data_IF_180880421676
#
_entry.id   IF_180880421676
#
_cell.length_a   1.000
_cell.length_b   1.000
_cell.length_c   1.000
_cell.angle_alpha   90.00
_cell.angle_beta   90.00
_cell.angle_gamma   90.00
#
_symmetry.space_group_name_H-M   'P 1'
#
loop_
_entity.id
_entity.type
_entity.pdbx_description
1 polymer ?
#
# COMPACT_ATOMS: atom_id res chain seq x y z
N UNK A 1 2.94 35.87 -27.95
CA UNK A 1 3.82 36.27 -27.10
C UNK A 1 3.63 34.93 -25.75
N UNK A 2 4.40 34.81 -25.12
CA UNK A 2 3.94 33.45 -24.14
C UNK A 2 3.23 34.35 -22.68
N UNK A 3 2.52 34.04 -22.74
CA UNK A 3 1.90 34.51 -20.95
C UNK A 3 2.46 34.13 -20.12
N UNK A 4 3.52 33.22 -20.09
CA UNK A 4 3.88 33.14 -18.71
C UNK A 4 5.67 33.33 -18.29
N UNK A 5 5.83 34.19 -18.94
CA UNK A 5 7.29 35.34 -19.34
C UNK A 5 6.64 36.15 -19.21
N UNK A 6 7.78 37.10 -18.16
CA UNK A 6 7.55 38.90 -18.17
C UNK A 6 8.28 39.28 -19.20
N UNK A 7 8.99 38.57 -20.11
CA UNK A 7 10.09 38.91 -20.92
C UNK A 7 9.20 40.04 -22.59
N UNK A 8 9.86 41.07 -22.45
CA UNK A 8 9.00 41.97 -23.32
C UNK A 8 9.73 41.53 -24.98
N UNK A 9 9.41 41.78 -25.95
CA UNK A 9 10.28 41.99 -27.25
C UNK A 9 11.56 42.45 -26.99
N UNK A 10 11.36 43.87 -26.69
CA UNK A 10 12.63 44.52 -26.59
C UNK A 10 13.56 43.68 -25.53
N UNK A 11 13.51 43.52 -24.34
CA UNK A 11 13.90 42.57 -23.37
C UNK A 11 14.86 41.44 -24.07
N UNK A 12 14.15 40.71 -24.98
CA UNK A 12 14.42 39.37 -26.19
C UNK A 12 15.58 39.88 -26.50
N UNK A 13 15.21 41.16 -27.47
CA UNK A 13 16.29 41.36 -28.13
C UNK A 13 17.62 41.78 -27.49
N UNK A 14 17.39 42.51 -25.83
CA UNK A 14 18.56 42.76 -25.47
C UNK A 14 19.57 41.69 -24.98
N UNK A 15 18.60 40.63 -24.81
CA UNK A 15 19.35 38.77 -24.57
C UNK A 15 20.00 38.21 -25.53
N UNK A 16 19.38 38.39 -26.72
CA UNK A 16 19.86 37.94 -27.77
C UNK A 16 21.37 38.51 -27.80
N UNK A 17 21.00 39.90 -27.97
CA UNK A 17 22.08 41.15 -28.45
C UNK A 17 23.28 40.61 -27.18
N UNK A 18 22.97 40.41 -26.09
CA UNK A 18 24.15 39.88 -24.94
C UNK A 18 24.86 38.55 -24.86
N UNK A 19 23.80 37.96 -25.62
CA UNK A 19 25.25 36.89 -25.53
C UNK A 19 25.41 36.25 -27.57
N UNK A 20 25.10 37.40 -28.19
CA UNK A 20 25.66 37.14 -29.63
C UNK A 20 25.19 36.65 -30.54
N UNK A 21 23.38 35.92 -30.52
CA UNK A 21 22.47 35.34 -31.16
C UNK A 21 21.23 36.22 -31.91
N UNK A 22 22.18 36.63 -33.42
CA UNK A 22 20.83 36.93 -34.27
C UNK A 22 19.42 36.68 -34.25
N UNK A 23 18.85 35.68 -33.47
CA UNK A 23 17.62 35.12 -33.37
C UNK A 23 17.57 34.56 -32.15
N UNK A 24 16.34 33.85 -31.98
CA UNK A 24 16.22 32.52 -30.87
C UNK A 24 16.25 31.05 -31.46
N UNK A 25 16.17 31.52 -33.10
CA UNK A 25 16.24 30.11 -33.22
C UNK A 25 18.15 29.49 -33.21
N UNK A 26 18.97 30.74 -33.46
CA UNK A 26 20.39 30.32 -33.25
C UNK A 26 20.58 29.37 -31.90
N UNK A 27 19.44 29.84 -31.11
CA UNK A 27 19.77 28.88 -30.02
C UNK A 27 19.67 27.10 -30.08
N UNK A 28 18.98 27.16 -30.94
CA UNK A 28 19.11 25.65 -31.89
C UNK A 28 19.43 25.27 -32.63
N UNK A 29 21.05 26.24 -32.66
CA UNK A 29 21.54 25.75 -34.16
C UNK A 29 22.68 23.76 -33.43
N UNK A 30 23.24 23.78 -32.17
CA UNK A 30 23.25 22.61 -31.73
C UNK A 30 22.41 21.14 -31.85
N UNK A 31 21.42 21.88 -32.43
CA UNK A 31 20.21 20.16 -32.96
C UNK A 31 20.19 19.73 -34.42
N UNK A 32 21.05 18.94 -34.59
CA UNK A 32 20.84 18.42 -36.48
C UNK A 32 19.42 18.83 -37.00
N UNK A 33 19.05 19.60 -38.38
CA UNK A 33 17.81 19.79 -38.65
C UNK A 33 17.01 18.65 -38.66
N UNK A 34 17.66 17.23 -38.89
CA UNK A 34 16.50 16.22 -39.15
C UNK A 34 16.03 15.68 -38.55
N UNK A 35 16.64 15.95 -37.16
CA UNK A 35 16.14 15.37 -35.61
C UNK A 35 14.97 16.71 -34.80
N UNK A 36 15.73 18.15 -35.74
CA UNK A 36 14.26 19.23 -35.34
C UNK A 36 13.14 18.84 -35.85
N UNK A 37 11.95 19.62 -34.67
CA UNK A 37 10.29 19.42 -35.00
C UNK A 37 10.76 20.81 -36.20
N UNK A 38 9.86 20.97 -36.87
CA UNK A 38 9.44 21.96 -38.11
C UNK A 38 8.05 22.20 -38.28
N UNK A 39 7.04 21.76 -37.44
CA UNK A 39 5.67 21.80 -37.48
C UNK A 39 5.51 21.97 -36.10
N UNK A 40 3.96 22.48 -36.16
CA UNK A 40 3.26 22.17 -34.84
C UNK A 40 2.94 20.95 -34.43
N UNK A 41 2.84 20.86 -32.96
CA UNK A 41 2.40 19.44 -32.63
C UNK A 41 0.89 19.21 -33.11
N UNK A 42 0.16 18.21 -32.83
CA UNK A 42 -1.00 18.08 -33.72
C UNK A 42 -1.68 17.27 -32.23
N UNK A 43 -1.91 19.35 -31.56
CA UNK A 43 -3.03 19.26 -30.50
C UNK A 43 -4.03 19.69 -30.90
N UNK A 44 -4.99 19.25 -29.84
CA UNK A 44 -6.10 20.09 -29.96
C UNK A 44 -6.67 21.26 -29.35
N UNK A 45 -7.07 22.16 -30.36
CA UNK A 45 -7.53 23.85 -29.83
C UNK A 45 -7.33 23.98 -28.22
N UNK A 46 -7.25 24.71 -27.73
CA UNK A 46 -7.37 25.15 -26.27
C UNK A 46 -8.80 25.04 -25.89
N UNK A 47 -8.86 24.58 -24.54
CA UNK A 47 -10.55 25.04 -24.27
C UNK A 47 -10.71 25.80 -22.92
N UNK A 48 -11.86 26.56 -23.01
CA UNK A 48 -12.42 27.38 -21.86
C UNK A 48 -12.86 26.92 -20.78
N UNK A 49 -12.30 27.52 -19.49
CA UNK A 49 -12.40 27.04 -18.20
C UNK A 49 -13.56 26.23 -18.00
N UNK A 50 -14.70 26.58 -18.42
CA UNK A 50 -16.10 26.01 -18.71
C UNK A 50 -15.86 24.64 -19.70
N UNK A 51 -15.27 25.16 -20.63
CA UNK A 51 -15.80 23.32 -21.27
C UNK A 51 -14.42 22.43 -21.23
N UNK A 52 -13.63 22.88 -20.47
CA UNK A 52 -12.81 21.79 -19.54
C UNK A 52 -13.64 21.26 -18.73
N UNK A 53 -14.10 21.97 -17.29
CA UNK A 53 -14.98 21.54 -16.43
C UNK A 53 -16.36 20.71 -16.93
N UNK A 54 -16.19 20.73 -18.01
CA UNK A 54 -18.26 20.26 -18.07
C UNK A 54 -17.59 18.72 -18.71
N UNK A 55 -16.36 19.41 -19.83
CA UNK A 55 -15.41 17.90 -20.07
C UNK A 55 -15.45 16.34 -19.50
N UNK A 56 -14.20 17.53 -18.09
CA UNK A 56 -13.76 16.54 -16.94
C UNK A 56 -14.91 15.73 -16.07
N UNK A 57 -15.84 16.99 -16.16
CA UNK A 57 -17.08 16.18 -15.36
C UNK A 57 -18.18 14.99 -16.33
N UNK A 58 -17.92 14.75 -17.58
CA UNK A 58 -18.65 13.85 -18.21
C UNK A 58 -17.92 12.48 -17.95
N UNK A 59 -16.36 12.96 -18.43
CA UNK A 59 -15.80 11.86 -17.92
C UNK A 59 -15.53 11.41 -16.50
N UNK A 60 -15.64 11.54 -15.36
CA UNK A 60 -16.06 11.54 -14.10
C UNK A 60 -17.18 10.57 -13.97
N UNK A 61 -18.40 11.53 -14.22
CA UNK A 61 -19.62 10.57 -14.01
C UNK A 61 -19.92 9.08 -14.94
N UNK A 62 -18.62 8.84 -15.69
CA UNK A 62 -18.74 7.28 -15.92
C UNK A 62 -18.35 6.30 -15.15
N UNK A 63 -17.51 6.97 -14.37
CA UNK A 63 -17.23 6.24 -12.90
C UNK A 63 -18.14 5.92 -11.90
N UNK A 64 -18.28 4.59 -11.83
CA UNK A 64 -19.23 4.41 -9.96
C UNK A 64 -17.87 4.53 -8.53
N UNK A 65 -18.73 5.67 -7.84
CA UNK A 65 -17.94 6.03 -6.78
C UNK A 65 -18.33 4.69 -5.42
N UNK A 66 -18.01 4.20 -4.66
CA UNK A 66 -18.30 3.78 -3.59
C UNK A 66 -19.71 4.22 -2.58
N UNK A 67 -19.97 5.25 -3.04
CA UNK A 67 -21.15 5.82 -2.49
C UNK A 67 -22.37 5.75 -3.19
N UNK A 68 -22.23 5.39 -4.83
CA UNK A 68 -22.99 5.21 -5.80
C UNK A 68 -23.23 3.47 -5.60
N UNK A 69 -22.65 2.53 -5.35
CA UNK A 69 -22.55 1.03 -5.32
C UNK A 69 -22.09 0.43 -3.57
N UNK A 70 -22.75 -0.57 -3.50
CA UNK A 70 -22.28 -1.06 -2.63
C UNK A 70 -21.42 -2.05 -2.65
N UNK A 71 -20.06 -2.06 -2.16
CA UNK A 71 -18.93 -2.67 -2.77
C UNK A 71 -18.48 -3.92 -1.83
N UNK A 72 -18.73 -5.20 -2.21
CA UNK A 72 -17.96 -6.11 -0.89
C UNK A 72 -16.05 -6.30 -2.00
N UNK A 73 -16.06 -5.21 -2.90
CA UNK A 73 -14.04 -5.61 -3.33
C UNK A 73 -13.43 -5.22 -2.22
N UNK A 74 -12.12 -5.94 -2.04
CA UNK A 74 -10.89 -5.40 -1.35
C UNK A 74 -9.45 -5.96 -1.93
N UNK A 75 -9.36 -6.90 -1.82
CA UNK A 75 -8.12 -7.17 -2.09
C UNK A 75 -6.77 -5.99 -1.92
N UNK A 76 -6.53 -5.88 -0.95
CA UNK A 76 -5.66 -4.72 -0.54
C UNK A 76 -6.41 -3.88 -0.37
N UNK A 77 -7.15 -2.94 -0.79
CA UNK A 77 -7.68 -1.80 -0.64
C UNK A 77 -9.32 -1.86 -0.61
N UNK A 78 -9.78 -1.42 0.45
CA UNK A 78 -10.83 -1.46 1.44
C UNK A 78 -11.82 -0.21 1.48
N UNK A 79 -12.91 -0.19 1.61
CA UNK A 79 -13.79 0.66 1.65
C UNK A 79 -14.53 0.87 3.03
N UNK A 80 -13.28 1.45 4.15
CA UNK A 80 -13.77 2.11 5.18
C UNK A 80 -14.26 3.02 5.36
N UNK A 81 -14.83 3.63 6.62
CA UNK A 81 -15.73 4.92 6.80
C UNK A 81 -14.14 6.06 7.26
N UNK A 82 -13.73 7.21 6.50
CA UNK A 82 -12.85 8.02 6.64
C UNK A 82 -13.47 9.43 7.92
N UNK A 83 -13.68 9.47 9.03
CA UNK A 83 -14.07 10.21 9.71
C UNK A 83 -13.47 12.14 9.13
N UNK A 84 -14.73 12.55 9.44
CA UNK A 84 -14.03 14.11 9.34
C UNK A 84 -13.15 14.65 9.67
N UNK A 85 -12.79 13.90 10.79
CA UNK A 85 -11.06 14.70 11.18
C UNK A 85 -10.19 14.35 10.90
N UNK A 86 -10.09 13.49 9.81
CA UNK A 86 -9.11 13.22 9.60
C UNK A 86 -8.25 14.39 8.24
N UNK A 87 -9.92 13.95 7.63
CA UNK A 87 -9.75 15.13 6.21
C UNK A 87 -9.74 17.04 6.90
N UNK A 88 -10.09 16.94 8.18
CA UNK A 88 -9.97 18.61 8.95
C UNK A 88 -8.60 18.79 9.09
N UNK A 89 -7.76 17.59 9.01
CA UNK A 89 -6.56 17.84 10.40
C UNK A 89 -5.73 17.99 8.55
N UNK A 90 -5.40 16.84 7.65
CA UNK A 90 -4.42 16.84 6.82
C UNK A 90 -5.13 17.83 6.08
N UNK A 91 -6.24 18.35 5.41
CA UNK A 91 -6.15 19.87 4.80
C UNK A 91 -5.72 21.20 5.66
N UNK A 92 -5.28 21.14 6.59
CA UNK A 92 -4.23 22.37 7.42
C UNK A 92 -2.97 22.95 6.39
N UNK A 93 -3.02 24.14 6.34
CA UNK A 93 -1.89 24.19 5.82
C UNK A 93 -0.48 23.66 6.18
N UNK A 94 -0.55 24.05 7.69
CA UNK A 94 0.73 23.52 8.04
C UNK A 94 0.90 22.19 8.18
N UNK A 95 0.53 21.10 7.67
CA UNK A 95 0.60 20.13 7.37
C UNK A 95 0.04 19.89 5.69
N UNK A 96 0.03 20.46 5.03
CA UNK A 96 -0.45 19.99 3.37
C UNK A 96 0.98 20.62 2.63
N UNK A 97 1.38 21.64 3.02
CA UNK A 97 2.05 22.25 2.16
C UNK A 97 3.86 22.08 2.63
N UNK A 98 3.92 21.36 3.91
CA UNK A 98 5.18 21.15 3.80
C UNK A 98 6.20 19.95 3.36
N UNK A 99 7.03 20.63 2.73
CA UNK A 99 7.69 19.28 1.80
C UNK A 99 8.72 18.23 2.79
N UNK A 100 9.89 17.65 2.31
CA UNK A 100 11.20 17.07 3.38
C UNK A 100 10.85 17.29 4.75
N UNK A 101 11.37 17.73 5.76
CA UNK A 101 11.29 18.36 6.95
C UNK A 101 12.76 18.02 7.32
N UNK A 102 13.85 19.18 6.81
CA UNK A 102 15.46 19.00 6.52
C UNK A 102 15.42 20.09 7.53
N UNK A 103 14.72 20.70 7.80
CA UNK A 103 15.29 22.26 8.75
C UNK A 103 14.23 21.61 9.97
N UNK A 104 14.43 21.29 10.95
CA UNK A 104 13.98 21.10 12.07
C UNK A 104 13.41 22.05 12.48
N UNK A 105 13.75 23.02 12.73
CA UNK A 105 13.74 24.63 13.28
C UNK A 105 12.36 25.34 13.19
N UNK A 106 11.44 24.83 11.87
CA UNK A 106 10.52 25.42 11.23
C UNK A 106 9.60 24.03 10.85
N UNK A 107 9.80 22.91 11.59
CA UNK A 107 9.10 21.56 10.82
C UNK A 107 9.04 20.49 12.39
N UNK A 108 8.88 21.08 13.84
CA UNK A 108 8.32 20.74 14.41
C UNK A 108 7.16 20.20 14.46
N UNK A 109 6.13 20.36 14.48
CA UNK A 109 4.94 19.55 13.91
C UNK A 109 4.90 18.48 13.17
N UNK A 110 5.30 18.57 11.74
CA UNK A 110 5.53 17.32 11.10
C UNK A 110 6.08 16.03 11.78
N UNK A 111 7.65 16.52 12.14
CA UNK A 111 8.56 15.90 13.10
C UNK A 111 7.79 14.91 13.73
N UNK A 112 7.22 15.38 14.90
CA UNK A 112 6.64 15.25 15.94
C UNK A 112 5.48 13.99 15.41
N UNK A 113 4.79 14.22 14.33
CA UNK A 113 3.61 13.08 13.58
C UNK A 113 4.69 12.14 13.08
N UNK A 114 5.23 12.48 12.69
CA UNK A 114 6.55 11.37 12.41
C UNK A 114 6.47 10.43 13.09
N UNK A 115 7.47 10.82 14.09
CA UNK A 115 7.63 10.38 15.50
C UNK A 115 6.28 9.82 16.10
N UNK A 116 5.29 10.06 16.36
CA UNK A 116 3.94 9.51 16.71
C UNK A 116 3.30 8.23 15.72
N UNK A 117 3.70 8.58 14.39
CA UNK A 117 3.11 7.35 13.76
C UNK A 117 4.28 6.02 13.73
N UNK A 118 5.39 6.56 14.24
CA UNK A 118 6.70 5.67 14.39
C UNK A 118 6.50 4.73 15.75
N UNK A 119 5.72 5.12 16.20
CA UNK A 119 5.37 4.69 17.65
C UNK A 119 4.28 4.07 17.50
N UNK A 120 3.10 4.08 16.90
CA UNK A 120 1.68 3.84 16.49
C UNK A 120 2.17 2.25 15.75
N UNK A 121 2.99 2.10 14.67
CA UNK A 121 3.08 1.42 14.29
C UNK A 121 4.18 0.52 15.02
N UNK A 122 5.07 0.69 16.01
CA UNK A 122 5.67 -0.14 16.60
C UNK A 122 4.90 -0.88 17.39
N UNK A 123 3.79 -0.38 18.22
CA UNK A 123 3.14 -0.83 19.07
C UNK A 123 2.15 -1.67 18.57
N UNK A 124 1.27 -1.72 17.25
CA UNK A 124 0.49 -2.45 16.24
C UNK A 124 1.16 -3.98 16.30
N UNK A 125 2.57 -3.49 15.70
CA UNK A 125 3.67 -4.83 15.12
C UNK A 125 4.47 -5.47 16.14
N UNK A 126 3.97 -4.92 17.31
CA UNK A 126 5.04 -5.78 18.20
C UNK A 126 6.35 -5.30 17.93
N UNK A 127 6.92 -4.86 17.14
CA UNK A 127 8.00 -4.49 17.03
C UNK A 127 9.21 -3.14 17.04
N UNK A 128 10.19 -3.27 18.01
CA UNK A 128 10.56 -1.87 18.57
C UNK A 128 10.95 -0.50 17.86
N UNK A 129 11.33 -0.68 16.53
CA UNK A 129 11.57 0.93 15.82
C UNK A 129 10.85 0.29 14.29
N UNK A 130 9.95 1.79 13.70
CA UNK A 130 9.48 2.08 13.03
C UNK A 130 10.16 2.97 12.21
N UNK A 131 9.64 3.22 10.79
CA UNK A 131 10.52 4.46 9.74
C UNK A 131 9.30 4.99 9.80
N UNK A 132 9.32 6.39 9.26
CA UNK A 132 8.51 7.77 8.97
C UNK A 132 7.35 7.19 7.63
N UNK A 133 7.16 6.52 7.15
CA UNK A 133 6.06 5.82 6.39
C UNK A 133 6.47 5.42 4.76
N UNK A 134 6.20 4.41 4.03
CA UNK A 134 6.63 4.46 2.66
C UNK A 134 5.63 4.55 1.42
N UNK A 135 6.10 4.15 0.27
CA UNK A 135 5.39 4.50 -0.89
C UNK A 135 3.62 3.86 -0.76
N UNK A 136 3.58 2.51 -0.85
CA UNK A 136 2.70 1.55 -0.22
C UNK A 136 2.92 0.20 -0.23
N UNK A 137 2.45 -0.76 0.16
CA UNK A 137 2.23 -2.05 0.50
C UNK A 137 3.41 -2.55 -0.21
N UNK A 138 3.44 -2.90 -1.45
CA UNK A 138 3.90 -3.90 -2.37
C UNK A 138 5.52 -2.76 -2.48
N UNK A 139 5.68 -1.97 -2.40
CA UNK A 139 7.22 -1.47 -2.06
C UNK A 139 7.68 -1.54 -0.96
N UNK A 140 7.09 -1.50 0.44
CA UNK A 140 7.36 -2.02 1.42
C UNK A 140 8.22 -2.97 1.35
N UNK A 141 7.00 -4.46 1.15
CA UNK A 141 7.49 -5.81 1.11
C UNK A 141 8.49 -5.87 0.02
N UNK A 142 8.83 -5.22 -0.69
CA UNK A 142 10.57 -4.88 -1.84
C UNK A 142 11.54 -4.85 -1.15
N UNK A 143 10.64 -3.62 0.06
CA UNK A 143 12.32 -3.08 0.59
C UNK A 143 12.51 -3.80 1.81
N UNK A 144 11.74 -4.18 2.03
CA UNK A 144 12.46 -5.63 3.14
C UNK A 144 13.28 -6.72 2.33
N UNK A 145 12.70 -7.15 1.27
CA UNK A 145 13.73 -7.74 0.30
C UNK A 145 15.20 -7.66 0.25
N UNK A 146 15.35 -6.06 -0.06
CA UNK A 146 16.26 -5.37 0.12
C UNK A 146 17.13 -5.21 1.14
N UNK A 147 16.34 -5.19 2.58
CA UNK A 147 17.07 -4.92 3.61
C UNK A 147 17.83 -6.38 3.85
N UNK A 148 16.66 -7.65 3.46
CA UNK A 148 17.75 -8.79 3.75
C UNK A 148 18.70 -8.85 2.74
N UNK A 149 19.04 -8.70 1.32
CA UNK A 149 20.02 -8.56 1.03
C UNK A 149 21.31 -7.93 1.34
N UNK A 150 20.99 -6.58 2.00
CA UNK A 150 22.26 -5.92 2.68
C UNK A 150 22.51 -6.84 4.03
N UNK A 151 21.72 -7.05 4.93
CA UNK A 151 22.02 -7.80 6.08
C UNK A 151 22.99 -9.37 5.99
N UNK A 152 22.59 -10.11 4.39
CA UNK A 152 23.12 -11.30 4.69
C UNK A 152 24.13 -11.28 2.76
N UNK A 153 23.55 -10.67 2.09
CA UNK A 153 23.70 -11.21 0.99
C UNK A 153 24.08 -12.42 0.15
N UNK A 154 22.45 -13.12 0.42
CA UNK A 154 21.65 -14.35 -0.28
C UNK A 154 21.18 -13.81 -1.03
N UNK A 155 21.13 -15.09 -1.94
CA UNK A 155 20.46 -14.73 -3.62
C UNK A 155 18.99 -15.18 -3.48
N UNK A 156 18.25 -15.55 -2.32
CA UNK A 156 17.10 -16.57 -2.74
C UNK A 156 16.54 -15.46 -1.82
N UNK A 157 15.33 -15.36 -1.93
CA UNK A 157 13.99 -14.81 -1.71
C UNK A 157 12.69 -15.74 -1.66
N UNK A 158 12.06 -15.98 -0.31
CA UNK A 158 11.26 -17.61 -0.68
C UNK A 158 10.38 -16.34 -0.65
N UNK A 159 8.96 -16.57 -0.84
CA UNK A 159 7.76 -15.91 -0.60
C UNK A 159 6.52 -16.90 -0.99
N UNK A 160 5.57 -16.55 0.48
CA UNK A 160 4.41 -17.50 0.47
C UNK A 160 3.46 -17.17 -1.16
N UNK A 161 2.13 -17.52 -1.69
CA UNK A 161 1.50 -17.49 -2.86
C UNK A 161 0.23 -16.60 -1.67
N UNK A 162 0.28 -16.53 -0.63
CA UNK A 162 -0.63 -15.94 0.24
C UNK A 162 -0.20 -14.54 0.81
N UNK A 163 1.16 -14.06 0.15
CA UNK A 163 1.30 -12.97 -0.12
C UNK A 163 0.54 -12.00 -1.06
N UNK A 164 0.16 -11.04 -1.29
CA UNK A 164 -0.62 -9.90 -2.15
C UNK A 164 0.04 -10.50 -3.35
N UNK A 165 -0.41 -10.45 -4.49
CA UNK A 165 0.19 -10.63 -5.96
C UNK A 165 1.07 -9.32 -6.66
N UNK A 166 0.53 -8.06 -6.21
CA UNK A 166 1.22 -6.86 -6.73
C UNK A 166 2.62 -7.37 -5.47
N UNK A 167 2.71 -7.54 -4.41
CA UNK A 167 3.59 -7.68 -3.55
C UNK A 167 4.39 -8.35 -3.83
N UNK A 168 4.26 -9.68 -4.74
CA UNK A 168 5.11 -10.85 -4.81
C UNK A 168 5.70 -10.15 -5.83
N UNK A 169 4.62 -9.90 -7.15
CA UNK A 169 5.57 -8.98 -8.11
C UNK A 169 6.54 -7.57 -8.26
N UNK A 170 6.11 -7.03 -6.91
CA UNK A 170 7.04 -5.57 -6.89
C UNK A 170 8.69 -6.59 -6.44
N UNK A 171 8.19 -7.06 -5.50
CA UNK A 171 9.66 -8.18 -4.65
C UNK A 171 10.31 -8.74 -5.67
N UNK A 172 9.81 -9.28 -7.06
CA UNK A 172 10.22 -10.33 -8.00
C UNK A 172 10.89 -9.18 -8.95
N UNK A 173 10.40 -8.17 -9.16
CA UNK A 173 11.07 -6.41 -9.89
C UNK A 173 12.50 -5.76 -9.29
N UNK A 174 12.24 -5.86 -8.29
CA UNK A 174 13.18 -5.08 -6.78
C UNK A 174 14.38 -6.71 -6.66
N UNK A 175 14.55 -7.85 -6.94
CA UNK A 175 15.08 -8.36 -6.60
C UNK A 175 16.17 -8.55 -7.94
N UNK A 176 15.69 -8.30 -9.27
CA UNK A 176 16.35 -8.71 -10.45
C UNK A 176 17.37 -7.40 -10.35
N UNK A 177 17.07 -6.10 -9.49
CA UNK A 177 17.82 -5.27 -9.54
C UNK A 177 18.95 -5.08 -8.33
N UNK A 178 19.13 -5.86 -7.48
CA UNK A 178 19.71 -6.60 -6.89
C UNK A 178 20.50 -7.79 -6.77
N UNK A 179 20.19 -8.32 -8.09
CA UNK A 179 20.99 -9.43 -7.89
C UNK A 179 20.23 -10.96 -7.68
N UNK A 180 18.73 -10.86 -6.94
CA UNK A 180 18.07 -12.18 -6.24
C UNK A 180 17.09 -13.16 -6.88
N UNK A 181 17.27 -13.87 -6.43
CA UNK A 181 15.79 -14.50 -6.98
C UNK A 181 14.55 -15.20 -6.40
N UNK A 182 13.48 -14.49 -6.75
CA UNK A 182 12.02 -15.14 -5.63
C UNK A 182 11.68 -16.16 -6.16
N UNK A 183 11.38 -17.54 -4.72
CA UNK A 183 11.16 -18.73 -5.15
C UNK A 183 9.55 -18.59 -4.46
N UNK A 184 7.91 -19.09 -5.11
CA UNK A 184 7.27 -19.08 -4.81
C UNK A 184 6.57 -20.66 -4.38
N UNK A 185 6.53 -20.31 -2.60
CA UNK A 185 5.80 -21.69 -2.31
C UNK A 185 4.04 -21.34 -1.99
N UNK A 186 3.88 -22.64 -2.45
CA UNK A 186 2.02 -22.77 -2.65
C UNK A 186 1.23 -22.59 -1.40
N UNK A 187 -0.23 -22.62 -1.83
CA UNK A 187 -0.81 -22.59 -0.27
C UNK A 187 -1.19 -24.38 -0.17
N UNK A 188 -1.66 -24.54 0.74
CA UNK A 188 -2.67 -25.80 0.96
C UNK A 188 -3.51 -26.42 0.39
N UNK A 189 -4.95 -26.94 0.95
CA UNK A 189 -5.85 -27.53 0.20
C UNK A 189 -7.02 -26.09 1.33
N UNK A 190 -6.95 -25.76 2.46
CA UNK A 190 -7.44 -24.69 3.38
C UNK A 190 -6.84 -23.57 2.85
N UNK A 191 -5.98 -23.22 1.47
CA UNK A 191 -6.19 -21.87 1.66
C UNK A 191 -4.71 -21.13 2.43
N UNK A 192 -4.08 -21.58 3.12
CA UNK A 192 -2.75 -21.34 4.01
C UNK A 192 -1.80 -21.90 3.09
N UNK A 193 -0.75 -20.49 3.83
CA UNK A 193 0.59 -21.33 3.52
C UNK A 193 1.14 -22.29 3.66
N UNK A 194 1.51 -23.48 2.66
CA UNK A 194 1.91 -24.86 3.10
C UNK A 194 3.72 -24.83 3.33
N UNK A 195 3.32 -25.16 5.21
CA UNK A 195 4.16 -25.59 5.89
C UNK A 195 5.39 -26.23 5.72
N UNK A 196 4.66 -27.30 4.99
CA UNK A 196 6.18 -28.69 4.65
C UNK A 196 6.70 -28.13 3.05
N UNK A 197 6.39 -27.45 2.18
CA UNK A 197 6.38 -26.54 0.82
C UNK A 197 7.49 -25.65 1.49
N UNK A 198 6.95 -24.71 2.84
CA UNK A 198 8.07 -23.88 2.97
C UNK A 198 9.00 -24.00 3.90
N UNK A 199 9.16 -25.16 4.26
CA UNK A 199 10.03 -25.82 5.27
C UNK A 199 11.10 -26.57 4.29
N UNK A 200 10.62 -27.01 3.19
CA UNK A 200 11.48 -27.47 1.57
C UNK A 200 12.17 -26.69 1.17
N UNK A 201 11.84 -25.47 0.98
CA UNK A 201 12.48 -23.85 0.12
C UNK A 201 13.16 -23.67 0.77
N UNK A 202 13.17 -23.24 2.19
CA UNK A 202 14.16 -22.55 3.08
C UNK A 202 15.46 -23.35 3.31
N UNK A 203 16.55 -22.80 2.87
CA UNK A 203 17.88 -23.64 2.89
C UNK A 203 19.04 -22.29 2.92
N UNK A 204 20.02 -22.55 2.90
CA UNK A 204 21.49 -21.54 3.10
C UNK A 204 21.08 -20.60 2.22
N UNK A 205 20.79 -20.77 0.92
CA UNK A 205 21.00 -19.45 0.35
C UNK A 205 19.73 -18.09 0.51
N UNK A 206 18.81 -19.12 1.18
CA UNK A 206 17.59 -18.34 1.40
C UNK A 206 18.31 -16.87 2.22
N UNK A 207 17.59 -15.86 1.74
CA UNK A 207 17.84 -13.95 2.55
C UNK A 207 16.67 -13.84 3.31
N UNK A 208 15.70 -14.13 2.89
CA UNK A 208 14.33 -13.79 3.73
C UNK A 208 13.57 -14.37 2.85
N UNK A 209 11.53 -14.95 3.64
CA UNK A 209 10.88 -15.56 3.84
C UNK A 209 9.54 -14.09 3.58
N UNK A 210 9.32 -14.85 2.84
CA UNK A 210 8.01 -13.09 2.94
C UNK A 210 6.40 -14.45 3.57
N UNK A 211 5.51 -13.77 4.46
CA UNK A 211 4.58 -14.60 4.84
C UNK A 211 3.44 -13.09 4.59
N UNK A 212 2.14 -13.26 4.81
CA UNK A 212 1.39 -12.31 5.07
C UNK A 212 -0.01 -12.71 6.14
N UNK A 213 -0.24 -11.60 7.34
CA UNK A 213 -1.72 -12.03 8.24
C UNK A 213 -2.13 -11.09 7.98
N UNK A 214 -3.88 -11.48 7.73
CA UNK A 214 -4.32 -12.39 7.20
C UNK A 214 -4.02 -12.57 5.67
N UNK A 215 -3.74 -13.96 4.99
CA UNK A 215 -3.53 -13.62 3.53
C UNK A 215 -3.90 -13.22 2.75
N UNK A 216 -3.26 -13.44 1.49
CA UNK A 216 -4.11 -12.87 0.31
C UNK A 216 -6.11 -13.36 0.14
N UNK A 217 -6.23 -15.14 0.75
CA UNK A 217 -7.63 -14.87 0.42
C UNK A 217 -8.38 -15.05 2.01
N UNK A 218 -7.71 -14.39 2.42
CA UNK A 218 -7.97 -13.97 4.13
C UNK A 218 -7.86 -14.97 4.95
N UNK A 219 -7.61 -15.88 5.04
CA UNK A 219 -7.04 -16.72 5.67
C UNK A 219 -5.80 -16.76 6.61
N UNK A 220 -6.42 -16.93 8.36
CA UNK A 220 -5.33 -16.31 9.33
C UNK A 220 -4.63 -17.66 9.33
N UNK A 221 -3.20 -17.36 9.19
CA UNK A 221 -2.06 -18.21 9.21
C UNK A 221 -1.64 -18.45 10.40
N UNK A 222 -1.16 -19.94 10.50
CA UNK A 222 -0.48 -20.19 11.88
C UNK A 222 1.10 -19.84 11.27
N UNK A 223 0.94 -18.44 12.05
CA UNK A 223 2.42 -17.62 11.82
C UNK A 223 3.45 -18.63 12.98
N UNK A 224 3.15 -18.94 13.72
CA UNK A 224 4.26 -19.34 14.60
C UNK A 224 5.24 -20.37 13.99
N UNK A 225 4.33 -21.52 13.60
CA UNK A 225 5.19 -23.04 13.01
C UNK A 225 5.99 -21.92 11.36
N UNK A 226 5.24 -21.15 10.88
CA UNK A 226 6.07 -20.52 9.96
C UNK A 226 7.12 -19.51 10.01
N UNK A 227 7.02 -18.85 10.93
CA UNK A 227 8.28 -18.13 11.17
C UNK A 227 9.34 -19.09 11.89
N UNK A 228 8.93 -19.91 12.48
CA UNK A 228 10.32 -21.19 13.04
C UNK A 228 10.91 -21.70 11.65
N UNK A 229 10.06 -22.24 11.00
CA UNK A 229 10.73 -22.83 9.69
C UNK A 229 11.34 -21.41 8.60
N UNK A 230 10.82 -20.41 8.73
CA UNK A 230 11.66 -19.39 8.00
C UNK A 230 13.14 -18.93 8.42
N UNK A 231 13.31 -18.82 9.90
CA UNK A 231 14.43 -18.84 10.18
C UNK A 231 15.37 -19.66 10.60
N UNK A 232 15.17 -20.99 10.45
CA UNK A 232 15.89 -22.39 10.53
C UNK A 232 17.17 -22.22 9.92
N UNK A 233 17.54 -21.60 9.05
CA UNK A 233 19.21 -21.46 8.69
C UNK A 233 19.56 -19.75 8.64
N UNK A 234 18.88 -19.55 9.53
CA UNK A 234 18.96 -17.99 9.44
C UNK A 234 18.49 -16.78 8.88
N UNK A 235 17.54 -17.25 7.60
CA UNK A 235 16.79 -16.11 6.95
C UNK A 235 16.00 -15.61 7.55
N UNK A 236 16.02 -14.03 7.11
CA UNK A 236 14.83 -13.00 7.75
C UNK A 236 13.58 -13.34 7.70
N UNK A 237 12.81 -13.23 8.53
CA UNK A 237 11.16 -13.73 8.41
C UNK A 237 10.56 -12.26 8.47
N UNK A 238 10.06 -12.21 7.21
CA UNK A 238 8.93 -10.79 6.55
C UNK A 238 7.35 -11.01 6.60
N UNK A 239 6.90 -10.25 7.89
CA UNK A 239 5.97 -10.34 7.55
C UNK A 239 4.38 -9.41 6.95
N UNK A 240 4.06 -9.63 6.15
CA UNK A 240 2.62 -8.42 5.62
C UNK A 240 2.05 -8.36 6.34
N UNK A 241 1.06 -7.24 6.98
CA UNK A 241 0.10 -7.20 7.80
C UNK A 241 -1.46 -6.21 7.38
N UNK A 242 -2.09 -6.92 7.78
CA UNK A 242 -3.49 -5.52 7.61
C UNK A 242 -3.37 -5.02 8.93
N UNK A 243 -3.00 -4.02 9.19
CA UNK A 243 -2.88 -2.82 10.25
C UNK A 243 -4.30 -2.91 11.36
N UNK A 244 -5.33 -3.13 10.21
CA UNK A 244 -6.91 -3.12 11.31
C UNK A 244 -6.88 -4.07 11.66
N UNK A 245 -6.67 -5.07 11.38
CA UNK A 245 -7.05 -6.92 12.03
C UNK A 245 -6.10 -7.34 13.14
N UNK A 246 -5.02 -6.20 13.39
CA UNK A 246 -4.02 -6.26 14.81
C UNK A 246 -4.62 -5.83 15.94
N UNK A 247 -6.39 -5.54 15.56
CA UNK A 247 -7.04 -4.92 16.80
C UNK A 247 -7.95 -6.44 17.41
N UNK A 248 -7.48 -7.72 16.61
CA UNK A 248 -7.74 -8.87 17.09
C UNK A 248 -7.34 -10.03 16.76
N UNK A 249 -6.07 -9.73 16.48
CA UNK A 249 -4.74 -11.01 16.11
C UNK A 249 -3.55 -10.32 17.05
N UNK A 250 -3.07 -11.36 17.27
CA UNK A 250 -1.67 -11.08 17.40
C UNK A 250 -0.55 -10.78 17.29
N UNK A 251 0.25 -9.38 17.46
CA UNK A 251 1.17 -8.50 16.85
C UNK A 251 2.36 -9.68 16.01
N UNK A 252 2.25 -9.69 14.86
CA UNK A 252 4.08 -10.30 14.33
C UNK A 252 4.66 -10.45 15.16
N UNK A 253 5.87 -9.68 16.04
CA UNK A 253 6.66 -8.87 16.84
C UNK A 253 6.62 -10.38 17.53
N UNK A 254 5.83 -10.86 18.30
CA UNK A 254 5.26 -11.82 19.40
C UNK A 254 5.94 -13.18 18.88
N UNK A 255 5.58 -13.40 17.50
CA UNK A 255 5.96 -14.75 16.75
C UNK A 255 7.65 -14.50 16.36
N UNK A 256 8.24 -13.26 16.65
CA UNK A 256 9.49 -13.76 16.31
C UNK A 256 9.28 -12.90 14.69
N UNK A 257 8.97 -12.76 13.65
CA UNK A 257 9.23 -11.80 12.82
C UNK A 257 10.22 -10.96 13.02
N UNK A 258 11.05 -10.85 12.05
CA UNK A 258 12.32 -10.02 11.69
C UNK A 258 11.74 -8.11 11.45
N UNK A 259 10.72 -8.41 10.81
CA UNK A 259 10.55 -7.08 9.86
C UNK A 259 8.70 -7.28 9.35
N UNK A 260 7.94 -6.64 10.24
CA UNK A 260 6.69 -6.03 9.40
C UNK A 260 6.35 -4.94 8.92
N UNK A 261 5.31 -5.31 7.53
CA UNK A 261 5.51 -4.10 6.33
C UNK A 261 3.65 -4.27 6.30
N UNK A 262 3.29 -2.92 5.18
CA UNK A 262 1.77 -3.41 4.91
C UNK A 262 1.58 -2.22 4.47
N UNK A 263 0.14 -2.24 3.55
CA UNK A 263 -0.74 -1.54 3.40
C UNK A 263 -0.99 -0.62 4.14
N UNK A 264 -1.32 1.01 4.02
CA UNK A 264 -1.85 1.94 5.52
C UNK A 264 -2.80 2.45 4.86
N UNK A 265 -3.92 1.94 3.81
CA UNK A 265 -5.28 2.74 2.79
C UNK A 265 -5.95 2.55 4.23
N UNK A 266 -6.34 1.58 5.06
CA UNK A 266 -7.32 1.26 5.46
C UNK A 266 -7.03 1.82 7.10
N UNK A 267 -5.97 2.75 7.11
CA UNK A 267 -5.70 3.42 8.28
C UNK A 267 -6.39 5.03 8.02
N UNK A 268 -7.39 5.21 7.48
CA UNK A 268 -8.09 6.97 7.31
C UNK A 268 -7.74 7.60 6.39
N UNK A 269 -7.23 6.34 4.92
CA UNK A 269 -7.13 7.11 3.85
C UNK A 269 -8.17 6.60 2.81
N UNK A 270 -9.32 7.53 2.04
CA UNK A 270 -9.90 7.35 0.84
C UNK A 270 -9.34 6.20 -0.01
N UNK A 271 -9.92 5.37 -0.57
CA UNK A 271 -10.06 4.81 -2.12
C UNK A 271 -9.22 5.77 -3.11
N UNK A 272 -9.43 6.94 -3.45
CA UNK A 272 -8.94 7.72 -4.00
C UNK A 272 -8.66 6.97 -5.92
N UNK A 273 -9.72 6.87 -6.17
CA UNK A 273 -9.30 5.41 -7.95
C UNK A 273 -8.31 4.60 -7.63
N UNK A 274 -7.29 4.34 -6.05
CA UNK A 274 -6.40 3.30 -6.51
C UNK A 274 -5.53 4.05 -5.64
N UNK A 275 -5.41 5.19 -5.36
CA UNK A 275 -4.35 5.86 -4.06
C UNK A 275 -4.24 6.87 -4.75
N UNK A 276 -3.09 8.15 -3.95
CA UNK A 276 -1.84 7.46 -3.16
C UNK A 276 -2.37 6.79 -1.66
N UNK A 277 -2.01 5.94 -1.82
CA UNK A 277 -1.81 5.60 0.14
C UNK A 277 -0.77 5.77 0.72
N UNK A 278 -0.27 5.15 1.98
CA UNK A 278 0.88 4.75 2.04
C UNK A 278 1.30 3.52 2.55
N UNK A 279 2.83 2.97 2.60
CA UNK A 279 3.07 1.99 3.04
C UNK A 279 3.43 2.10 4.68
N UNK A 280 3.87 1.44 5.77
CA UNK A 280 4.48 1.09 6.67
C UNK A 280 5.39 0.16 6.97
N UNK A 281 6.56 0.37 7.73
CA UNK A 281 7.56 -0.93 7.72
C UNK A 281 7.98 -0.77 9.78
N UNK A 282 8.12 -1.39 9.71
CA UNK A 282 8.61 -1.78 11.70
C UNK A 282 9.57 -3.23 11.28
N UNK A 283 10.31 -3.24 12.30
CA UNK A 283 11.89 -3.83 12.42
C UNK A 283 12.10 -4.15 13.99
N UNK A 284 12.89 -5.31 13.73
CA UNK A 284 14.33 -5.53 14.70
C UNK A 284 14.77 -4.50 15.38
N UNK A 285 15.45 -3.95 16.56
CA UNK A 285 16.19 -3.24 16.36
C UNK A 285 17.37 -3.17 15.86
N UNK A 286 18.18 -4.37 15.91
CA UNK A 286 19.43 -4.90 14.81
C UNK A 286 19.49 -4.44 13.44
N UNK A 287 18.46 -4.10 12.79
CA UNK A 287 17.62 -3.53 11.52
C UNK A 287 18.11 -1.90 11.24
N UNK A 288 17.61 -1.46 12.45
CA UNK A 288 17.54 0.38 11.99
C UNK A 288 18.60 1.08 11.67
N UNK A 289 19.88 0.36 11.05
CA UNK A 289 20.52 1.39 10.53
C UNK A 289 20.78 0.81 9.02
N UNK A 290 20.02 -0.35 8.65
CA UNK A 290 19.80 -0.52 7.43
C UNK A 290 17.90 -0.67 6.93
N UNK A 291 17.09 -0.30 7.68
CA UNK A 291 16.46 0.09 7.30
C UNK A 291 15.68 1.08 6.00
N UNK A 292 14.78 1.31 5.22
CA UNK A 292 14.70 1.98 3.97
C UNK A 292 13.81 2.73 4.98
N UNK A 293 13.66 4.24 4.09
CA UNK A 293 12.32 5.70 4.69
C UNK A 293 13.82 6.03 5.78
N UNK A 294 12.93 7.34 5.94
CA UNK A 294 12.78 8.44 7.02
C UNK A 294 12.75 8.06 8.74
N UNK A 295 13.62 8.38 9.43
CA UNK A 295 12.99 8.11 10.85
C UNK A 295 13.37 9.66 11.49
N UNK A 296 12.43 9.54 11.98
CA UNK A 296 12.66 10.99 13.12
C UNK A 296 12.78 10.67 14.27
N UNK A 297 13.76 11.31 15.38
CA UNK A 297 14.15 11.33 16.24
C UNK A 297 13.57 12.17 17.86
N UNK A 298 13.21 11.98 19.11
CA UNK A 298 13.39 12.94 19.57
C UNK A 298 14.41 13.56 20.39
N UNK A 299 14.56 14.59 20.36
CA UNK A 299 15.69 14.90 21.35
C UNK A 299 15.63 16.60 21.84
N UNK A 300 16.61 17.35 22.37
CA UNK A 300 16.21 18.86 23.08
C UNK A 300 17.07 19.91 22.71
N UNK A 301 16.64 20.85 22.48
CA UNK A 301 16.86 21.91 22.27
C UNK A 301 18.24 22.78 22.83
N UNK A 302 18.64 23.87 22.95
CA UNK A 302 19.51 24.56 23.60
C UNK A 302 19.04 24.76 24.65
N UNK A 303 17.86 24.85 24.95
CA UNK A 303 17.69 25.39 26.29
C UNK A 303 16.56 24.64 26.97
N UNK A 304 17.06 22.88 26.73
CA UNK A 304 16.86 21.51 27.10
C UNK A 304 15.34 21.60 26.89
N UNK A 305 14.71 21.81 26.45
CA UNK A 305 13.22 21.87 25.69
C UNK A 305 12.80 20.61 24.53
N UNK A 306 12.29 19.70 24.90
CA UNK A 306 11.91 18.42 24.04
C UNK A 306 11.74 19.12 22.16
N UNK A 307 12.37 18.64 21.65
CA UNK A 307 12.03 18.63 19.96
C UNK A 307 12.26 17.59 19.27
N UNK A 308 12.37 17.66 18.09
CA UNK A 308 12.66 16.01 16.88
C UNK A 308 13.06 16.55 15.55
N UNK A 309 13.80 16.08 15.60
CA UNK A 309 14.92 15.86 14.14
C UNK A 309 14.52 14.83 13.53
N UNK A 310 15.09 14.77 11.64
CA UNK A 310 15.49 13.22 11.44
C UNK A 310 16.60 12.89 11.69
N UNK A 311 16.29 11.27 11.91
CA UNK A 311 18.18 11.08 12.30
C UNK A 311 18.46 9.67 11.55
N UNK A 312 20.07 9.48 11.29
CA UNK A 312 20.43 8.50 10.66
C UNK A 312 20.30 8.99 9.18
N UNK A 313 20.49 9.81 8.98
CA UNK A 313 20.13 10.61 7.40
C UNK A 313 21.86 10.15 6.90
N UNK A 314 22.64 10.11 6.62
CA UNK A 314 23.26 9.31 6.33
C UNK A 314 23.01 7.93 6.01
N UNK A 315 22.18 7.18 6.18
CA UNK A 315 21.24 6.33 5.19
C UNK A 315 20.57 6.56 3.69
N UNK A 316 20.74 8.02 3.21
CA UNK A 316 19.82 8.64 2.12
C UNK A 316 20.76 8.65 1.36
N UNK A 317 20.01 8.66 0.13
CA UNK A 317 20.63 9.10 -1.06
C UNK A 317 21.81 10.11 -1.48
N UNK A 318 20.69 11.00 -0.86
CA UNK A 318 22.03 12.36 -0.92
C UNK A 318 23.29 12.54 -0.58
N UNK A 319 23.25 11.53 0.52
CA UNK A 319 24.01 11.88 1.45
C UNK A 319 25.35 11.28 0.86
N UNK A 320 24.81 9.12 0.77
CA UNK A 320 25.32 8.56 0.95
C UNK A 320 25.79 7.55 -0.46
N UNK A 321 24.87 8.39 -1.78
CA UNK A 321 24.58 8.16 -2.67
C UNK A 321 24.62 6.54 -3.67
N UNK A 322 25.52 6.48 -4.43
CA UNK A 322 25.25 4.41 -4.57
C UNK A 322 25.20 3.38 -2.99
N UNK A 323 25.85 4.25 -2.09
CA UNK A 323 26.21 3.02 -0.57
C UNK A 323 24.72 3.72 0.05
N UNK A 324 24.10 4.18 -0.23
CA UNK A 324 22.80 3.98 0.19
C UNK A 324 21.96 2.94 0.59
N UNK A 325 21.65 3.13 1.43
CA UNK A 325 20.46 1.61 2.23
C UNK A 325 19.01 2.03 1.72
N UNK A 326 18.89 2.88 0.98
CA UNK A 326 17.29 3.10 0.18
C UNK A 326 17.52 4.45 -0.15
N UNK A 327 16.66 4.81 -1.58
CA UNK A 327 16.18 6.01 -2.21
C UNK A 327 14.93 6.80 -2.12
N UNK A 328 14.32 6.34 -0.75
CA UNK A 328 12.90 6.91 -0.50
C UNK A 328 13.53 8.10 -0.10
N UNK A 329 12.58 9.07 -0.64
CA UNK A 329 12.39 10.69 -0.87
C UNK A 329 11.42 11.34 0.05
N UNK A 330 10.22 11.46 -0.40
CA UNK A 330 9.22 11.88 0.23
C UNK A 330 8.72 11.09 1.38
N UNK A 331 8.37 9.70 0.74
CA UNK A 331 7.47 8.85 0.71
C UNK A 331 5.79 9.30 1.13
N UNK A 332 4.95 9.02 1.70
CA UNK A 332 3.60 9.39 1.86
C UNK A 332 3.23 9.89 3.34
N UNK A 333 4.07 11.19 3.60
CA UNK A 333 4.12 11.75 4.91
C UNK A 333 2.45 12.48 5.65
N UNK A 334 1.88 12.80 4.45
CA UNK A 334 0.66 13.49 4.55
C UNK A 334 -0.21 12.10 4.85
N UNK A 335 -0.25 11.26 4.12
CA UNK A 335 -1.16 10.34 3.99
C UNK A 335 -1.07 9.28 5.62
N UNK A 336 0.38 9.54 6.35
CA UNK A 336 0.81 8.99 7.07
C UNK A 336 0.48 9.44 8.43
N UNK A 337 -0.01 10.91 8.20
CA UNK A 337 -0.20 11.49 9.09
C UNK A 337 -2.08 11.34 9.50
N UNK A 338 -2.38 11.03 8.39
CA UNK A 338 -4.20 10.55 8.28
C UNK A 338 -4.36 9.08 9.05
N UNK A 339 -3.30 8.35 8.77
CA UNK A 339 -3.10 7.30 9.59
C UNK A 339 -3.06 7.35 11.12
N UNK A 340 -2.15 8.42 11.43
CA UNK A 340 -2.22 8.70 12.71
C UNK A 340 -3.31 9.18 13.20
N UNK A 341 -3.94 10.35 12.65
CA UNK A 341 -5.28 10.58 13.41
C UNK A 341 -6.40 9.75 13.43
N UNK A 342 -6.50 8.92 12.35
CA UNK A 342 -7.27 8.01 12.01
C UNK A 342 -7.32 6.93 13.77
N UNK A 343 -6.09 6.34 13.94
CA UNK A 343 -5.78 5.62 15.15
C UNK A 343 -5.48 5.99 15.87
N UNK A 344 -5.34 7.41 16.78
CA UNK A 344 -5.85 8.57 17.74
C UNK A 344 -7.19 8.73 18.00
N UNK A 345 -8.08 8.78 16.77
CA UNK A 345 -9.63 8.84 16.61
C UNK A 345 -9.88 7.79 17.45
N UNK A 346 -9.76 6.39 16.91
CA UNK A 346 -10.04 4.90 16.86
C UNK A 346 -9.59 4.95 18.99
N UNK A 347 -8.23 5.22 18.71
CA UNK A 347 -8.09 4.89 20.06
C UNK A 347 -7.70 3.12 20.16
N UNK A 348 -7.33 2.54 21.64
CA UNK A 348 -6.89 1.40 22.03
C UNK A 348 -8.16 0.06 21.89
N UNK A 349 -9.44 0.97 22.32
CA UNK A 349 -10.40 0.28 22.14
C UNK A 349 -11.82 0.45 21.16
N UNK A 350 -11.19 1.51 20.17
CA UNK A 350 -11.97 1.36 19.06
C UNK A 350 -11.38 0.17 18.04
N UNK A 351 -10.51 -0.01 18.15
CA UNK A 351 -9.28 -0.86 16.68
C UNK A 351 -10.12 -1.64 17.00
N UNK A 352 -9.99 -2.50 18.26
CA UNK A 352 -10.65 -3.66 18.89
C UNK A 352 -11.83 -4.18 18.44
N UNK A 353 -12.85 -2.83 18.66
CA UNK A 353 -14.02 -3.24 18.26
C UNK A 353 -14.51 -3.24 16.99
N UNK A 354 -13.82 -2.16 16.59
CA UNK A 354 -13.97 -2.13 14.52
C UNK A 354 -13.29 -3.84 14.66
N UNK A 355 -12.16 -4.30 14.86
CA UNK A 355 -11.84 -5.55 14.24
C UNK A 355 -12.84 -6.57 14.77
N UNK A 356 -13.27 -6.68 15.87
CA UNK A 356 -14.21 -7.38 16.10
C UNK A 356 -15.93 -7.46 15.37
N UNK A 357 -16.28 -6.62 14.96
CA UNK A 357 -17.05 -5.57 14.19
C UNK A 357 -17.01 -6.29 12.52
N UNK A 358 -15.93 -6.67 12.13
CA UNK A 358 -15.69 -7.16 10.57
C UNK A 358 -15.98 -8.16 10.39
N UNK A 359 -14.89 -9.31 11.60
CA UNK A 359 -15.00 -10.41 12.11
C UNK A 359 -16.55 -11.09 12.51
N UNK A 360 -17.21 -10.27 13.27
CA UNK A 360 -18.85 -10.84 13.40
C UNK A 360 -19.58 -10.79 11.67
N UNK A 361 -19.56 -9.56 11.38
CA UNK A 361 -19.94 -9.58 9.76
C UNK A 361 -19.51 -10.66 8.37
N UNK A 362 -18.63 -10.75 8.61
CA UNK A 362 -17.68 -11.92 7.78
C UNK A 362 -18.36 -13.04 8.30
N UNK A 363 -18.22 -13.44 9.10
CA UNK A 363 -18.86 -14.60 9.60
C UNK A 363 -19.97 -14.60 9.22
N UNK A 364 -20.98 -13.85 9.24
CA UNK A 364 -22.53 -13.28 8.97
C UNK A 364 -22.65 -13.54 7.51
N UNK A 365 -21.61 -13.01 6.26
CA UNK A 365 -21.51 -13.06 4.93
C UNK A 365 -21.00 -14.36 4.89
N UNK A 366 -20.02 -15.14 5.38
CA UNK A 366 -19.97 -16.65 4.45
C UNK A 366 -20.89 -17.62 5.03
N UNK A 367 -22.19 -17.21 6.40
CA UNK A 367 -23.02 -18.18 6.14
C UNK A 367 -24.00 -17.63 5.47
N UNK A 368 -24.44 -16.57 5.12
CA UNK A 368 -25.21 -16.17 4.47
C UNK A 368 -25.35 -16.05 3.07
N UNK A 369 -24.23 -16.03 2.15
CA UNK A 369 -23.58 -16.88 1.07
C UNK A 369 -24.04 -18.05 0.48
N UNK A 370 -23.70 -18.98 1.46
CA UNK A 370 -23.82 -20.54 1.51
C UNK A 370 -23.27 -20.77 0.31
N UNK A 371 -21.47 -20.31 0.02
CA UNK A 371 -21.06 -20.83 -1.24
C UNK A 371 -20.02 -21.68 -0.27
N UNK A 372 -19.48 -22.65 -1.76
CA UNK A 372 -18.69 -23.11 -0.96
C UNK A 372 -16.92 -22.45 -0.76
N UNK A 373 -16.48 -22.58 0.76
CA UNK A 373 -14.98 -21.91 0.83
C UNK A 373 -13.86 -22.33 -0.23
N UNK A 374 -13.11 -21.44 -0.57
CA UNK A 374 -11.33 -21.90 -1.01
C UNK A 374 -10.81 -21.79 0.48
N UNK A 375 -11.02 -20.79 1.88
CA UNK A 375 -10.52 -21.13 2.87
C UNK A 375 -11.56 -21.33 4.05
N UNK A 376 -11.95 -22.24 4.19
CA UNK A 376 -12.63 -22.77 5.44
C UNK A 376 -12.09 -22.38 7.03
N UNK A 377 -10.79 -22.14 6.66
CA UNK A 377 -10.55 -21.82 8.54
C UNK A 377 -10.90 -20.40 8.90
N UNK A 378 -10.41 -19.82 10.09
CA UNK A 378 -10.56 -18.42 10.30
C UNK A 378 -10.45 -17.19 9.55
N UNK A 379 -11.39 -16.33 9.43
CA UNK A 379 -11.16 -15.28 8.79
C UNK A 379 -11.46 -14.18 9.85
N UNK A 380 -10.89 -12.78 8.98
CA UNK A 380 -11.39 -11.34 9.99
C UNK A 380 -12.11 -10.70 8.80
N UNK A 381 -12.19 -10.62 7.94
CA UNK A 381 -12.52 -9.52 6.97
C UNK A 381 -12.53 -9.73 5.51
N UNK A 382 -11.96 -11.01 5.13
CA UNK A 382 -11.85 -11.12 3.72
C UNK A 382 -12.12 -12.83 3.84
N UNK A 383 -12.90 -13.31 2.93
CA UNK A 383 -12.77 -14.28 2.68
C UNK A 383 -12.86 -15.08 0.98
N UNK A 384 -12.53 -16.05 0.85
CA UNK A 384 -12.64 -16.63 -0.49
C UNK A 384 -13.43 -17.69 -0.78
N UNK A 385 -14.77 -17.87 -1.83
CA UNK A 385 -15.09 -18.44 -1.75
C UNK A 385 -15.22 -19.36 -3.40
N UNK A 386 -15.75 -20.42 -4.29
CA UNK A 386 -16.12 -21.03 -4.87
C UNK A 386 -17.52 -20.49 -5.51
N UNK A 387 -17.75 -19.83 -6.79
CA UNK A 387 -19.04 -19.70 -7.31
C UNK A 387 -19.02 -20.71 -8.76
N UNK A 388 -19.91 -21.54 -8.36
CA UNK A 388 -20.90 -21.78 -10.04
C UNK A 388 -21.02 -21.48 -11.50
N UNK A 389 -21.24 -20.36 -10.98
CA UNK A 389 -21.16 -19.34 -12.20
C UNK A 389 -21.00 -17.83 -11.95
N UNK A 390 -19.43 -17.54 -11.81
CA UNK A 390 -18.99 -16.47 -11.21
C UNK A 390 -19.40 -14.91 -12.07
N UNK A 391 -19.38 -15.13 -13.63
CA UNK A 391 -19.55 -14.84 -14.65
C UNK A 391 -21.53 -13.99 -14.62
N UNK A 392 -22.07 -14.80 -14.06
CA UNK A 392 -23.67 -14.52 -13.99
C UNK A 392 -23.91 -13.41 -12.42
N UNK A 393 -23.42 -14.36 -11.69
CA UNK A 393 -23.60 -13.95 -10.32
C UNK A 393 -22.94 -12.24 -10.44
N UNK A 394 -21.64 -11.94 -10.85
CA UNK A 394 -21.05 -10.69 -11.36
C UNK A 394 -21.87 -9.38 -12.17
N UNK A 395 -22.41 -10.19 -13.31
CA UNK A 395 -23.56 -9.58 -13.96
C UNK A 395 -24.73 -8.83 -12.73
N UNK A 396 -25.32 -9.94 -12.65
CA UNK A 396 -26.59 -9.39 -11.84
C UNK A 396 -26.70 -8.94 -10.46
N UNK A 397 -25.61 -8.71 -10.10
CA UNK A 397 -25.10 -8.43 -8.81
C UNK A 397 -24.73 -7.04 -9.39
N UNK A 398 -24.05 -6.44 -10.48
CA UNK A 398 -23.48 -5.49 -10.80
C UNK A 398 -25.04 -4.22 -11.63
N UNK A 399 -25.58 -5.40 -12.26
CA UNK A 399 -27.04 -4.61 -12.30
C UNK A 399 -28.05 -3.94 -11.44
N UNK A 400 -28.06 -4.55 -10.26
CA UNK A 400 -28.65 -4.61 -8.64
C UNK A 400 -27.55 -3.31 -8.33
N UNK A 401 -26.86 -2.60 -8.72
CA UNK A 401 -25.50 -1.83 -7.79
C UNK A 401 -25.23 -2.21 -7.01
N UNK A 402 -24.65 -4.03 -7.14
CA UNK A 402 -23.50 -4.33 -6.14
C UNK A 402 -22.12 -5.00 -6.64
N UNK A 403 -21.14 -4.42 -5.90
CA UNK A 403 -19.93 -4.38 -6.35
C UNK A 403 -19.64 -6.45 -5.60
N UNK A 404 -19.73 -7.28 -6.22
CA UNK A 404 -19.64 -8.53 -5.02
C UNK A 404 -18.67 -9.11 -4.77
N UNK A 405 -17.45 -8.11 -5.39
CA UNK A 405 -16.31 -8.98 -4.64
C UNK A 405 -14.72 -8.76 -5.65
N UNK A 406 -13.61 -9.47 -5.25
CA UNK A 406 -12.61 -9.63 -6.68
C UNK A 406 -12.46 -10.90 -7.19
N UNK A 407 -12.36 -11.10 -8.17
CA UNK A 407 -12.34 -12.13 -9.27
C UNK A 407 -10.80 -13.07 -8.72
N UNK A 408 -10.84 -14.21 -8.71
CA UNK A 408 -9.42 -13.87 -7.46
C UNK A 408 -8.38 -15.02 -8.97
N UNK A 409 -9.27 -15.47 -10.02
CA UNK A 409 -8.87 -16.39 -11.49
C UNK A 409 -7.97 -15.47 -12.15
N UNK A 410 -7.27 -13.77 -11.57
CA UNK A 410 -6.98 -13.12 -11.95
C UNK A 410 -5.13 -13.07 -11.97
N UNK A 411 -5.44 -13.61 -10.51
CA UNK A 411 -3.92 -14.04 -10.22
C UNK A 411 -3.67 -15.46 -9.87
N UNK A 412 -4.94 -15.84 -10.01
CA UNK A 412 -4.66 -17.44 -9.31
C UNK A 412 -5.97 -18.09 -10.63
N UNK A 413 -4.74 -18.26 -11.25
CA UNK A 413 -5.71 -19.84 -12.60
C UNK A 413 -6.37 -20.84 -11.64
N UNK A 414 -5.53 -21.43 -10.56
CA UNK A 414 -6.53 -22.35 -10.63
C UNK A 414 -8.11 -22.27 -9.12
N UNK A 415 -8.22 -21.19 -9.04
CA UNK A 415 -9.11 -20.58 -8.21
C UNK A 415 -9.85 -19.57 -9.49
N UNK A 416 -10.01 -19.92 -10.82
CA UNK A 416 -10.86 -19.28 -11.99
C UNK A 416 -12.29 -18.83 -11.64
N UNK A 417 -12.81 -19.92 -10.88
CA UNK A 417 -14.58 -19.65 -10.51
C UNK A 417 -14.57 -18.75 -8.93
N UNK A 418 -13.49 -18.27 -8.92
CA UNK A 418 -12.94 -18.21 -7.30
C UNK A 418 -13.40 -16.51 -6.91
N UNK A 419 -13.96 -16.38 -5.98
CA UNK A 419 -14.51 -14.53 -5.80
C UNK A 419 -14.09 -14.32 -4.34
N UNK A 420 -13.11 -13.58 -3.90
CA UNK A 420 -12.69 -12.84 -3.09
C UNK A 420 -13.87 -11.67 -2.25
N UNK A 421 -14.52 -12.36 -1.53
CA UNK A 421 -15.17 -11.17 -0.37
C UNK A 421 -14.87 -9.89 0.27
N UNK A 422 -14.79 -8.87 0.75
CA UNK A 422 -14.27 -8.14 1.79
C UNK A 422 -15.29 -7.27 2.71
N UNK A 423 -15.10 -7.66 3.77
CA UNK A 423 -16.65 -6.50 4.89
C UNK A 423 -15.80 -5.55 5.62
N UNK A 424 -16.11 -4.48 5.47
CA UNK A 424 -15.59 -3.85 6.76
C UNK A 424 -17.23 -2.75 7.08
N UNK A 425 -17.06 -1.78 8.16
CA UNK A 425 -18.21 -1.32 8.93
C UNK A 425 -19.20 -0.74 8.34
N UNK A 426 -18.84 -0.64 6.61
CA UNK A 426 -19.77 0.16 6.16
C UNK A 426 -20.89 -0.41 5.46
N UNK A 427 -20.51 -1.86 5.60
CA UNK A 427 -21.85 -3.29 4.97
C UNK A 427 -22.60 -3.50 6.10
N UNK A 428 -23.77 -3.12 5.62
CA UNK A 428 -25.04 -3.11 6.91
C UNK A 428 -25.41 -4.93 6.38
N UNK A 429 -26.02 -5.11 7.31
CA UNK A 429 -26.95 -6.70 7.26
C UNK A 429 -27.84 -6.37 5.90
N UNK A 430 -28.63 -5.58 6.04
CA UNK A 430 -29.25 -5.37 4.67
C UNK A 430 -28.22 -5.51 3.24
N UNK A 431 -26.70 -5.07 3.12
CA UNK A 431 -26.00 -5.03 2.03
C UNK A 431 -26.07 -6.59 2.03
N UNK A 432 -25.37 -7.32 2.74
CA UNK A 432 -24.90 -8.66 2.99
C UNK A 432 -26.01 -9.82 2.46
N UNK A 433 -27.49 -9.55 3.03
CA UNK A 433 -28.68 -10.04 2.90
C UNK A 433 -28.80 -10.07 1.00
N UNK A 434 -28.55 -8.84 0.94
CA UNK A 434 -28.69 -8.64 -1.25
C UNK A 434 -27.74 -9.17 -1.63
N UNK A 435 -26.37 -9.34 -1.58
CA UNK A 435 -25.43 -9.92 -1.86
C UNK A 435 -25.49 -11.62 -2.23
N UNK A 436 -26.50 -12.01 -0.86
CA UNK A 436 -26.73 -13.19 -0.47
C UNK A 436 -27.91 -13.75 -1.41
N UNK A 437 -29.12 -12.94 -1.53
CA UNK A 437 -29.92 -13.03 -2.95
C UNK A 437 -29.52 -13.59 -4.64
N UNK A 438 -27.99 -12.71 -4.49
CA UNK A 438 -27.77 -13.05 -5.74
C UNK A 438 -26.97 -14.41 -6.15
N UNK A 439 -26.18 -15.04 -4.89
CA UNK A 439 -25.58 -15.77 -4.31
C UNK A 439 -26.50 -16.74 -4.74
N UNK A 440 -27.69 -16.74 -4.06
CA UNK A 440 -28.42 -18.00 -4.17
C UNK A 440 -28.73 -18.59 -5.37
N UNK A 441 -29.14 -17.19 -6.51
CA UNK A 441 -29.69 -18.00 -8.58
C UNK A 441 -28.82 -18.58 -8.28
N UNK A 442 -27.70 -18.39 -8.43
CA UNK A 442 -26.32 -19.20 -9.12
C UNK A 442 -25.60 -20.78 -8.15
N UNK A 443 -26.77 -20.71 -6.92
CA UNK A 443 -26.76 -22.02 -6.37
C UNK A 443 -27.72 -22.95 -6.91
N UNK A 444 -29.00 -22.64 -7.60
CA UNK A 444 -29.62 -23.04 -7.78
C UNK A 444 -29.83 -23.59 -9.29
N UNK A 445 -29.09 -23.11 -9.79
CA UNK A 445 -28.55 -23.84 -11.10
C UNK A 445 -27.71 -24.78 -11.38
N UNK A 446 -27.46 -25.05 -9.99
CA UNK A 446 -26.41 -26.38 -10.26
C UNK A 446 -27.46 -27.77 -9.86
N UNK A 447 -27.38 -28.54 -11.04
CA UNK A 447 -28.28 -29.86 -10.84
C UNK A 447 -27.34 -30.59 -9.57
N UNK A 448 -28.34 -31.06 -9.06
CA UNK A 448 -27.50 -31.93 -7.56
C UNK A 448 -27.02 -33.44 -8.27
#
# INVERSE_FOLDING_TARGET
MSRYTSATDPDRRAMLDAIGAGSLEDLFADIPEDVRLDRELDLPAGMSEQEVTDHLASLAARNRGADQEVTFAGAGMYDHYVPALVESITQRSEFLTPYTPYQPEISQGGLQVMFEFQTAISELTGLPVSNASLYEGPSSVASAGYLANLENGRGKLVASRGVHPHSRETLATYARGFGSRVEEVPLDDDGATDLEALAAAVDDETSAVFLQQPNFLGTVEELGPLAEAAKRTGALCVCAVDPLTLGVLRPPGEYGVDVAVGEGQTLGNRLDFGGPSFGFYAAAERYLRKMPGRIAGETVDVDGRRGFVLTLQTREQHIRREKATHNICTSQALNALGGMVYLAWLGRRGIVELGELMARRTHYARAALGLEPINPGPVVREFAVRVPDLDGLVEAARADGVNPGYRLGRDYPEYADGLLVALTERRTRADIDRLARHAATVRAEVPA
#
